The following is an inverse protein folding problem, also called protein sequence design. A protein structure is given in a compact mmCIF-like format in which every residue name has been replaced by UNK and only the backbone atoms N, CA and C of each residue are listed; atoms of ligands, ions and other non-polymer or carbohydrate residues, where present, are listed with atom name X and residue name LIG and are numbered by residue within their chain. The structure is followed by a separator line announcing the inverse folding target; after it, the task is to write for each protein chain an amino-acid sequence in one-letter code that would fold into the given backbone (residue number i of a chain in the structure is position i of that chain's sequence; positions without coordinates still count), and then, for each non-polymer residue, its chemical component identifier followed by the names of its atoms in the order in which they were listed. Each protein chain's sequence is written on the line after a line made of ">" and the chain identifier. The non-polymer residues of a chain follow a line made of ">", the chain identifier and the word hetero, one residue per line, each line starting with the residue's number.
data_IF_696786156691
#
_entry.id   IF_696786156691
#
_cell.length_a   1.000
_cell.length_b   1.000
_cell.length_c   1.000
_cell.angle_alpha   90.00
_cell.angle_beta   90.00
_cell.angle_gamma   90.00
#
_symmetry.space_group_name_H-M   'P 1'
#
loop_
_entity.id
_entity.type
_entity.pdbx_description
1 polymer ?
#
# COMPACT_ATOMS: atom_id res chain seq x y z
N UNK A 1 10.68 6.57 20.41
CA UNK A 1 9.72 6.73 19.80
C UNK A 1 8.90 5.10 19.57
N UNK A 2 7.93 5.03 19.66
CA UNK A 2 6.87 3.89 19.65
C UNK A 2 6.41 4.21 17.87
N UNK A 3 6.34 2.88 17.25
CA UNK A 3 6.19 3.94 15.66
C UNK A 3 4.39 3.55 16.07
N UNK A 4 3.80 4.29 15.37
CA UNK A 4 2.00 3.90 14.84
C UNK A 4 1.91 2.92 14.12
N UNK A 5 0.65 2.72 14.23
CA UNK A 5 0.39 1.41 13.46
C UNK A 5 -1.25 1.33 12.42
N UNK A 6 -1.29 1.31 11.44
CA UNK A 6 -2.16 1.08 10.34
C UNK A 6 -2.53 -0.55 10.03
N UNK A 7 -3.34 -1.11 9.99
CA UNK A 7 -3.71 -2.09 9.66
C UNK A 7 -4.99 -2.56 8.96
N UNK A 8 -5.16 -3.40 7.94
CA UNK A 8 -6.30 -3.19 7.35
C UNK A 8 -5.90 -4.42 6.44
N UNK A 9 -7.46 -5.31 6.58
CA UNK A 9 -7.89 -6.53 5.75
C UNK A 9 -8.82 -6.31 4.74
N UNK A 10 -8.91 -6.98 3.69
CA UNK A 10 -9.79 -7.35 2.48
C UNK A 10 -9.79 -8.25 2.24
N UNK A 11 -10.99 -8.61 2.10
CA UNK A 11 -11.66 -10.12 1.27
C UNK A 11 -11.35 -10.11 -0.81
N UNK A 12 -10.69 -10.65 -1.18
CA UNK A 12 -10.67 -10.84 -3.10
C UNK A 12 -11.40 -11.86 -2.87
N UNK A 13 -12.61 -12.08 -3.54
CA UNK A 13 -13.59 -12.94 -3.97
C UNK A 13 -12.93 -13.80 -5.40
N UNK A 14 -13.17 -14.73 -5.67
CA UNK A 14 -12.84 -15.54 -6.49
C UNK A 14 -11.51 -15.32 -7.44
N UNK A 15 -10.53 -14.77 -6.39
CA UNK A 15 -8.95 -14.85 -6.63
C UNK A 15 -8.28 -15.67 -6.05
N UNK A 16 -7.57 -16.14 -6.83
CA UNK A 16 -6.10 -17.11 -6.34
C UNK A 16 -5.15 -16.90 -5.81
N UNK A 17 -4.25 -16.81 -5.36
CA UNK A 17 -3.31 -16.49 -5.09
C UNK A 17 -1.84 -15.52 -5.35
N UNK A 18 -1.85 -16.65 -6.76
CA UNK A 18 -1.06 -16.23 -7.58
C UNK A 18 -1.59 -14.77 -8.46
N UNK A 19 -2.94 -14.92 -8.54
CA UNK A 19 -3.43 -13.32 -9.09
C UNK A 19 -2.98 -12.44 -8.66
N UNK A 20 -3.93 -12.46 -7.07
CA UNK A 20 -3.21 -11.54 -6.17
C UNK A 20 -2.21 -11.04 -5.91
N UNK A 21 -0.98 -12.25 -5.87
CA UNK A 21 0.50 -11.56 -5.97
C UNK A 21 1.07 -10.73 -7.23
N UNK A 22 0.46 -11.10 -8.18
CA UNK A 22 0.74 -10.94 -9.47
C UNK A 22 -0.04 -9.19 -9.54
N UNK A 23 -1.27 -9.33 -9.20
CA UNK A 23 -1.15 -7.43 -9.32
C UNK A 23 -0.52 -6.83 -8.03
N UNK A 24 -0.27 -7.18 -6.62
CA UNK A 24 0.36 -6.47 -5.80
C UNK A 24 1.70 -6.41 -6.13
N UNK A 25 2.13 -7.53 -6.44
CA UNK A 25 3.91 -7.12 -7.13
C UNK A 25 3.91 -6.16 -8.39
N UNK A 26 3.06 -5.19 -8.93
CA UNK A 26 3.32 -4.85 -9.86
C UNK A 26 2.87 -3.63 -9.20
N UNK A 27 4.19 -2.64 -9.01
CA UNK A 27 4.05 -1.36 -8.56
C UNK A 27 2.71 -0.39 -9.61
N UNK A 28 2.93 -1.03 -10.70
CA UNK A 28 1.99 0.01 -12.01
C UNK A 28 1.17 0.18 -11.60
N UNK A 29 0.65 -1.39 -10.94
CA UNK A 29 -1.25 -1.17 -10.15
C UNK A 29 -1.66 -0.36 -9.03
N UNK A 30 -0.44 0.48 -8.24
CA UNK A 30 -0.78 1.56 -7.34
C UNK A 30 -0.89 2.41 -7.81
N UNK A 31 -1.29 3.03 -9.24
CA UNK A 31 -2.06 4.02 -9.83
C UNK A 31 -3.45 3.68 -9.26
N UNK A 32 -4.11 2.36 -9.90
CA UNK A 32 -5.26 2.17 -9.73
C UNK A 32 -6.03 1.80 -8.38
N UNK A 33 -5.09 1.68 -7.28
CA UNK A 33 -5.60 1.60 -6.27
C UNK A 33 -4.98 2.77 -4.98
N UNK A 34 -4.68 4.04 -5.55
CA UNK A 34 -4.15 5.07 -4.93
C UNK A 34 -5.34 6.24 -5.46
N UNK A 35 -6.25 7.04 -4.34
CA UNK A 35 -6.66 8.31 -4.61
C UNK A 35 -6.29 9.00 -5.53
N UNK A 36 -7.09 9.58 -6.75
CA UNK A 36 -6.62 10.66 -7.66
C UNK A 36 -5.88 11.36 -7.22
N UNK A 37 -6.20 11.90 -6.63
CA UNK A 37 -5.76 13.48 -5.61
C UNK A 37 -4.61 13.56 -5.36
N UNK A 38 -4.08 12.08 -5.49
CA UNK A 38 -2.75 12.05 -4.49
C UNK A 38 -1.45 12.32 -5.94
N UNK A 39 -2.36 12.20 -7.03
CA UNK A 39 -1.45 12.37 -8.73
C UNK A 39 -0.17 11.30 -8.53
N UNK A 40 -0.40 10.28 -8.07
CA UNK A 40 0.30 8.87 -8.46
C UNK A 40 1.18 9.06 -9.62
N UNK A 41 2.54 9.20 -9.82
CA UNK A 41 3.44 9.07 -11.17
C UNK A 41 4.45 8.42 -10.75
N UNK A 42 5.10 6.94 -11.11
CA UNK A 42 6.27 6.43 -10.82
C UNK A 42 7.05 6.82 -11.75
N UNK A 43 8.64 6.77 -11.45
CA UNK A 43 9.67 7.81 -12.08
C UNK A 43 10.69 6.64 -12.07
N UNK A 44 10.55 5.62 -11.94
CA UNK A 44 11.14 4.20 -12.35
C UNK A 44 10.60 3.56 -13.25
N UNK A 45 11.70 3.21 -13.99
CA UNK A 45 11.06 2.18 -15.12
C UNK A 45 10.17 1.07 -14.78
N UNK A 46 9.42 0.49 -15.65
CA UNK A 46 8.34 -0.68 -15.55
C UNK A 46 9.49 -1.57 -14.97
N UNK A 47 8.53 -2.60 -14.39
CA UNK A 47 9.36 -3.81 -13.02
C UNK A 47 8.67 -5.03 -14.00
N UNK A 48 9.54 -5.84 -14.43
CA UNK A 48 9.32 -7.37 -15.02
C UNK A 48 8.75 -7.99 -13.20
N UNK A 49 9.97 -8.06 -11.81
CA UNK A 49 9.11 -8.47 -11.16
C UNK A 49 9.51 -8.12 -10.09
N UNK A 50 8.95 -8.20 -8.42
CA UNK A 50 9.99 -7.62 -7.32
C UNK A 50 10.94 -8.60 -7.07
N UNK A 51 12.15 -8.33 -6.03
CA UNK A 51 12.96 -8.75 -5.44
C UNK A 51 13.42 -8.49 -4.40
N UNK A 52 14.26 -9.15 -3.13
CA UNK A 52 14.61 -8.09 -2.13
C UNK A 52 16.17 -7.36 -2.63
N UNK A 53 15.61 -5.52 -2.64
CA UNK A 53 16.82 -4.49 -3.02
C UNK A 53 16.63 -3.77 -3.76
N UNK A 54 15.13 -4.21 -4.34
CA UNK A 54 14.21 -3.89 -5.68
C UNK A 54 13.81 -2.35 -5.49
N UNK A 55 14.19 -1.29 -5.82
CA UNK A 55 13.98 0.27 -5.60
C UNK A 55 12.67 0.68 -6.64
N UNK A 56 11.92 1.13 -6.18
CA UNK A 56 10.89 1.84 -6.77
C UNK A 56 10.69 3.46 -6.35
N UNK A 57 10.53 3.97 -7.57
CA UNK A 57 10.46 5.58 -7.26
C UNK A 57 9.31 5.92 -7.94
N UNK A 58 8.17 7.23 -6.75
CA UNK A 58 7.05 8.14 -7.93
C UNK A 58 6.88 8.85 -7.04
N UNK A 59 6.17 9.84 -7.49
CA UNK A 59 6.27 11.16 -6.80
C UNK A 59 4.35 10.79 -6.34
N UNK A 60 4.22 11.69 -5.32
CA UNK A 60 2.86 11.54 -4.72
C UNK A 60 2.57 13.03 -4.27
N UNK A 61 1.11 13.29 -3.57
CA UNK A 61 0.47 14.17 -3.43
C UNK A 61 -0.05 14.04 -1.89
N UNK A 62 0.47 13.42 -0.74
CA UNK A 62 0.35 12.81 0.24
C UNK A 62 -0.75 14.08 0.75
N UNK A 63 -0.25 15.12 1.12
CA UNK A 63 -0.77 15.85 2.09
C UNK A 63 -0.79 17.49 1.30
N UNK A 64 -1.84 18.30 1.71
CA UNK A 64 -1.86 19.24 1.17
C UNK A 64 -1.56 20.05 -0.12
N UNK A 65 -1.77 19.05 -1.04
CA UNK A 65 -1.35 18.93 -2.37
C UNK A 65 0.28 19.16 -3.03
N UNK A 66 1.08 19.09 -2.07
CA UNK A 66 2.47 19.21 -1.75
C UNK A 66 3.13 18.18 -2.63
N UNK A 67 3.64 18.25 -3.84
CA UNK A 67 4.39 17.12 -4.74
C UNK A 67 5.91 16.72 -3.80
N UNK A 68 5.91 15.28 -3.53
CA UNK A 68 6.79 14.86 -2.72
C UNK A 68 7.11 14.02 -3.43
N UNK A 69 8.80 12.93 -3.78
CA UNK A 69 9.50 11.93 -4.07
C UNK A 69 9.05 11.26 -2.77
N UNK A 70 8.58 9.69 -3.36
CA UNK A 70 9.11 8.63 -2.50
C UNK A 70 9.98 7.84 -3.59
N UNK A 71 10.88 7.03 -2.72
CA UNK A 71 11.75 6.03 -2.94
C UNK A 71 10.94 4.41 -1.87
N UNK A 72 10.49 3.14 -2.38
CA UNK A 72 10.87 2.38 -1.36
C UNK A 72 11.62 0.92 -1.96
N UNK A 73 12.12 0.57 -1.02
CA UNK A 73 12.13 -0.85 -1.30
C UNK A 73 12.10 -1.94 -0.99
N UNK A 74 12.39 -3.15 -1.42
CA UNK A 74 11.87 -4.13 -1.35
C UNK A 74 12.65 -4.90 -0.29
N UNK A 75 12.29 -4.90 0.86
CA UNK A 75 13.29 -5.83 1.80
C UNK A 75 13.11 -6.47 1.79
N UNK A 76 12.16 -7.48 1.90
CA UNK A 76 11.55 -8.97 1.83
C UNK A 76 10.85 -9.49 1.04
N UNK A 77 10.48 -10.72 0.82
CA UNK A 77 9.83 -11.54 0.04
C UNK A 77 9.82 -12.99 0.39
N UNK A 78 8.29 -13.49 0.17
CA UNK A 78 8.24 -15.04 0.39
C UNK A 78 7.39 -14.80 -0.85
N UNK A 79 7.16 -15.08 -1.97
CA UNK A 79 6.63 -15.05 -3.37
C UNK A 79 5.50 -16.87 -3.00
N UNK A 80 4.18 -16.82 -2.99
CA UNK A 80 3.15 -15.43 -3.37
C UNK A 80 2.77 -14.98 -2.31
N UNK A 81 2.97 -15.19 -0.48
CA UNK A 81 2.41 -14.87 0.68
C UNK A 81 2.49 -13.57 1.45
N UNK A 82 3.65 -12.99 1.10
CA UNK A 82 3.72 -11.38 1.73
C UNK A 82 5.39 -10.75 0.71
N UNK A 83 5.38 -9.75 1.02
CA UNK A 83 6.32 -9.06 0.63
C UNK A 83 6.50 -7.65 1.90
N UNK A 84 7.43 -7.01 2.15
CA UNK A 84 7.44 -5.88 2.53
C UNK A 84 8.33 -4.50 1.67
N UNK A 85 7.62 -3.53 1.43
CA UNK A 85 8.70 -2.42 1.33
C UNK A 85 8.94 -1.32 2.51
N UNK A 86 9.78 -0.70 2.49
CA UNK A 86 9.92 0.26 3.33
C UNK A 86 10.33 1.56 2.51
N UNK A 87 10.02 2.63 3.10
CA UNK A 87 10.33 3.84 2.60
C UNK A 87 12.33 4.46 2.81
N UNK A 88 12.92 4.53 1.95
CA UNK A 88 14.03 5.11 1.91
C UNK A 88 14.15 6.56 1.24
N UNK A 89 13.31 7.01 0.82
CA UNK A 89 13.19 8.39 0.75
C UNK A 89 11.83 8.83 0.81
N UNK A 90 11.02 9.68 1.31
CA UNK A 90 9.99 10.49 1.69
C UNK A 90 9.41 11.22 2.43
N UNK A 91 7.94 11.48 2.96
CA UNK A 91 8.00 12.00 3.68
C UNK A 91 7.89 11.65 5.43
N UNK A 92 7.83 10.49 5.60
CA UNK A 92 8.20 9.87 7.08
C UNK A 92 9.56 9.76 7.08
N UNK A 93 9.67 9.73 8.44
CA UNK A 93 10.79 9.22 9.52
C UNK A 93 10.85 7.77 9.34
N UNK A 94 10.47 7.28 8.84
CA UNK A 94 10.11 5.37 9.10
C UNK A 94 9.03 5.10 8.57
N UNK A 95 8.80 4.41 7.91
CA UNK A 95 7.69 3.56 7.24
C UNK A 95 7.97 2.18 6.80
N UNK A 96 7.43 1.46 6.88
CA UNK A 96 7.38 0.03 6.62
C UNK A 96 6.05 -0.59 6.69
N UNK A 97 5.76 -1.12 5.06
CA UNK A 97 4.26 -2.02 4.84
C UNK A 97 4.50 -3.16 4.08
N UNK A 98 3.97 -4.02 5.03
CA UNK A 98 4.00 -5.50 4.89
C UNK A 98 2.86 -6.04 4.38
N UNK A 99 2.79 -6.41 3.15
CA UNK A 99 1.83 -6.66 2.60
C UNK A 99 1.46 -8.24 2.67
N UNK A 100 0.42 -9.26 3.13
CA UNK A 100 0.40 -10.71 3.32
C UNK A 100 -1.10 -10.88 2.60
N UNK A 101 -0.79 -12.19 2.11
CA UNK A 101 -1.70 -12.62 1.13
C UNK A 101 -2.11 -14.19 1.75
N UNK A 102 -3.40 -14.65 2.35
CA UNK A 102 -3.75 -16.06 2.19
C UNK A 102 -4.64 -16.30 1.72
N UNK A 103 -4.54 -17.49 1.15
CA UNK A 103 -5.85 -18.35 0.32
C UNK A 103 -6.69 -18.63 1.54
N UNK A 104 -8.13 -18.61 1.41
CA UNK A 104 -9.31 -18.27 2.22
C UNK A 104 -10.71 -19.19 1.85
N UNK A 105 -11.58 -20.04 2.11
CA UNK A 105 -12.94 -20.38 1.21
C UNK A 105 -12.78 -19.16 0.26
N UNK A 106 -13.37 -19.34 -0.92
CA UNK A 106 -13.57 -18.67 -1.73
C UNK A 106 -13.26 -17.38 -2.83
N UNK A 107 -11.62 -17.18 -1.70
CA UNK A 107 -10.96 -16.26 -2.35
C UNK A 107 -9.56 -16.03 -1.74
N UNK A 108 -9.18 -14.91 -1.48
CA UNK A 108 -8.19 -14.11 -1.16
C UNK A 108 -8.00 -13.46 -0.14
N UNK A 109 -7.44 -13.21 1.10
CA UNK A 109 -7.50 -12.32 2.14
C UNK A 109 -6.58 -11.38 2.08
N UNK A 110 -6.24 -10.33 1.89
CA UNK A 110 -5.06 -9.55 1.90
C UNK A 110 -4.59 -8.86 2.93
N UNK A 111 -4.02 -8.31 3.77
CA UNK A 111 -3.44 -7.75 4.97
C UNK A 111 -2.49 -7.07 4.66
N UNK A 112 -2.88 -5.89 5.12
CA UNK A 112 -1.64 -4.66 4.94
C UNK A 112 -1.78 -4.49 6.30
N UNK A 113 -0.29 -4.25 6.84
CA UNK A 113 0.64 -3.73 8.06
C UNK A 113 1.55 -2.59 8.22
N UNK A 114 1.18 -1.36 8.07
CA UNK A 114 1.71 -0.27 8.52
C UNK A 114 2.17 0.30 9.36
N UNK A 115 3.53 0.35 9.60
CA UNK A 115 4.35 0.63 10.84
C UNK A 115 5.15 2.09 10.35
N UNK A 116 4.86 3.11 10.85
CA UNK A 116 5.27 4.58 10.44
C UNK A 116 5.44 5.61 11.73
N UNK A 117 6.15 6.34 11.50
CA UNK A 117 7.03 7.18 12.45
C UNK A 117 7.52 8.64 11.47
N UNK A 118 6.54 9.33 12.07
CA UNK A 118 6.69 11.29 11.72
C UNK A 118 8.09 11.48 11.44
N UNK A 119 8.21 12.59 11.07
CA UNK A 119 9.46 13.44 11.31
C UNK A 119 9.63 14.35 12.58
N UNK A 120 10.52 14.74 13.35
CA UNK A 120 10.89 14.87 14.68
C UNK A 120 10.02 16.24 14.65
N UNK A 121 8.63 16.87 15.44
CA UNK A 121 8.61 17.83 15.55
C UNK A 121 7.66 18.02 16.69
N UNK A 122 7.39 19.28 17.20
CA UNK A 122 6.55 19.28 18.34
C UNK A 122 4.99 19.06 17.79
N UNK A 123 4.84 18.54 19.04
CA UNK A 123 3.05 17.60 19.28
C UNK A 123 2.87 16.71 18.16
N UNK A 124 3.71 15.83 18.20
CA UNK A 124 3.91 14.40 16.58
C UNK A 124 2.54 14.17 17.26
N UNK A 125 2.14 13.53 18.14
CA UNK A 125 1.18 12.57 18.27
C UNK A 125 -0.54 13.65 18.06
N UNK A 126 -0.06 14.52 18.60
CA UNK A 126 -1.60 15.29 17.72
C UNK A 126 -1.54 15.56 16.46
N UNK A 127 -0.88 16.02 15.50
CA UNK A 127 -0.41 15.84 14.48
C UNK A 127 -0.70 14.63 13.29
N UNK A 128 -0.29 13.33 14.26
CA UNK A 128 -0.61 12.12 13.84
C UNK A 128 -2.20 12.07 13.61
N UNK A 129 -2.44 12.24 14.68
CA UNK A 129 -4.45 11.79 15.53
C UNK A 129 -5.31 12.69 14.05
N UNK A 130 -4.90 13.98 13.71
CA UNK A 130 -5.52 15.17 13.63
C UNK A 130 -5.37 15.01 12.20
N UNK A 131 -4.30 14.70 11.09
CA UNK A 131 -4.23 15.32 10.03
C UNK A 131 -3.34 13.65 9.54
N UNK A 132 -2.42 12.93 10.06
CA UNK A 132 -1.83 12.22 9.15
C UNK A 132 -2.75 10.28 8.88
N UNK A 133 -2.96 9.99 10.56
CA UNK A 133 -3.73 9.04 10.43
C UNK A 133 -4.93 8.89 9.95
N UNK A 134 -6.08 10.10 9.80
CA UNK A 134 -6.97 10.22 9.22
C UNK A 134 -7.23 10.48 7.39
N UNK A 135 -5.88 10.98 6.87
CA UNK A 135 -5.63 10.76 5.72
C UNK A 135 -4.93 9.44 5.54
N UNK A 136 -4.19 8.70 5.95
CA UNK A 136 -3.77 7.30 5.66
C UNK A 136 -5.34 6.48 5.69
N UNK A 137 -6.24 6.31 6.90
CA UNK A 137 -7.45 5.50 6.67
C UNK A 137 -8.13 5.75 5.44
N UNK A 138 -8.41 7.25 4.93
CA UNK A 138 -9.09 7.75 3.63
C UNK A 138 -8.16 7.46 2.14
N UNK A 139 -7.13 6.91 2.38
CA UNK A 139 -6.14 6.28 1.21
C UNK A 139 -6.52 4.71 1.17
N UNK A 140 -6.56 4.25 2.32
CA UNK A 140 -6.88 2.46 2.39
C UNK A 140 -8.05 2.42 2.09
N UNK A 141 -9.65 3.24 2.48
CA UNK A 141 -10.74 3.28 2.17
C UNK A 141 -10.96 3.52 0.92
N UNK A 142 -9.80 4.43 0.27
CA UNK A 142 -10.11 4.28 -1.53
C UNK A 142 -10.07 2.84 -2.09
N UNK A 143 -8.64 2.75 -1.76
CA UNK A 143 -8.18 1.53 -1.77
C UNK A 143 -8.70 -0.27 -1.65
N UNK A 144 -9.76 -0.21 -0.55
CA UNK A 144 -10.66 -0.88 -0.26
C UNK A 144 -11.57 -1.15 -1.71
N UNK A 145 -12.18 0.41 -2.07
CA UNK A 145 -13.59 0.26 -2.95
C UNK A 145 -12.88 -0.13 -4.35
N UNK A 146 -11.04 0.73 -4.46
CA UNK A 146 -11.18 0.41 -5.64
C UNK A 146 -10.89 -1.03 -5.90
N UNK A 147 -10.20 -1.94 -5.13
CA UNK A 147 -10.14 -2.97 -4.87
C UNK A 147 -11.90 -4.09 -5.34
N UNK A 148 -12.70 -3.61 -4.67
CA UNK A 148 -13.83 -4.19 -5.02
C UNK A 148 -14.46 -4.37 -6.47
N UNK A 149 -13.86 -3.21 -6.92
CA UNK A 149 -14.40 -2.83 -8.37
C UNK A 149 -13.64 -3.76 -9.41
N UNK A 150 -12.00 -3.93 -9.09
CA UNK A 150 -11.20 -4.33 -9.74
C UNK A 150 -11.48 -6.05 -9.42
N UNK A 151 -11.81 -6.50 -8.62
CA UNK A 151 -12.19 -7.81 -7.81
C UNK A 151 -13.67 -8.42 -7.38
N UNK A 152 -14.56 -7.56 -8.80
CA UNK A 152 -15.86 -7.81 -8.06
C UNK A 152 -16.41 -9.65 -7.58
N UNK A 153 -17.65 -9.41 -6.53
CA UNK A 153 -18.15 -11.17 -6.36
C UNK A 153 -18.45 -11.49 -7.78
N UNK A 154 -18.65 -13.04 -8.34
CA UNK A 154 -19.05 -13.53 -9.21
C UNK A 154 -20.52 -13.13 -9.08
N UNK A 155 -21.16 -13.13 -9.85
CA UNK A 155 -22.53 -12.77 -10.30
C UNK A 155 -23.24 -14.12 -9.59
N UNK A 156 -24.57 -13.12 -8.66
CA UNK A 156 -25.48 -14.22 -7.84
C UNK A 156 -26.41 -15.55 -9.31
N UNK A 157 -26.18 -16.76 -8.83
CA UNK A 157 -26.44 -17.88 -10.03
C UNK A 157 -28.28 -17.33 -10.39
N UNK A 158 -27.75 -17.96 -11.21
CA UNK A 158 -29.87 -17.60 -11.83
C UNK A 158 -30.32 -18.33 -10.59
#
# INVERSE_FOLDING_TARGET
>A
MKPFILERSQFLPVVDLAAAWIFFSDACNLAHITPPGMGFRMTSPPLDDIYPGRIISYSVRPLFGITMDWTSEITHLEKPFFFIDEQRFGPYRFWQHQHRFREVAGGVEVRDLVHYLLPRMPFTRLVNRLIVEPRLKEIFDYRREALKRLFPPPDPAP
#
